data_IF_264099865948
#
_entry.id   IF_264099865948
#
_cell.length_a   1.000
_cell.length_b   1.000
_cell.length_c   1.000
_cell.angle_alpha   90.00
_cell.angle_beta   90.00
_cell.angle_gamma   90.00
#
_symmetry.space_group_name_H-M   'P 1'
#
loop_
_entity.id
_entity.type
_entity.pdbx_description
1 polymer ?
#
# COMPACT_ATOMS: atom_id res chain seq x y z
N UNK A 1 -64.57 16.44 -45.08
CA UNK A 1 -65.68 17.40 -44.59
C UNK A 1 -66.39 16.87 -43.81
N UNK A 2 -66.61 17.84 -42.19
CA UNK A 2 -66.18 19.08 -42.28
C UNK A 2 -66.07 19.73 -40.23
N UNK A 3 -65.28 20.08 -40.22
CA UNK A 3 -65.07 20.92 -39.25
C UNK A 3 -65.46 21.17 -37.68
N UNK A 4 -64.79 20.95 -37.39
CA UNK A 4 -64.60 22.04 -35.90
C UNK A 4 -66.05 22.55 -35.30
N UNK A 5 -65.88 22.08 -33.89
CA UNK A 5 -66.08 23.03 -32.56
C UNK A 5 -65.92 22.93 -31.35
N UNK A 6 -64.69 22.91 -30.55
CA UNK A 6 -64.57 24.13 -30.27
C UNK A 6 -65.84 24.86 -28.60
N UNK A 7 -65.88 24.47 -27.66
CA UNK A 7 -65.96 25.38 -26.68
C UNK A 7 -65.31 24.62 -25.54
N UNK A 8 -64.40 25.05 -24.32
CA UNK A 8 -64.78 25.45 -23.48
C UNK A 8 -65.00 25.07 -22.06
N UNK A 9 -64.86 24.68 -21.48
CA UNK A 9 -64.83 24.43 -20.05
C UNK A 9 -63.74 24.85 -19.11
N UNK A 10 -63.79 25.96 -19.22
CA UNK A 10 -63.29 27.10 -18.36
C UNK A 10 -63.68 26.43 -16.50
N UNK A 11 -62.96 25.90 -15.67
CA UNK A 11 -63.11 26.68 -14.14
C UNK A 11 -62.21 25.25 -13.22
N UNK A 12 -61.27 25.75 -12.45
CA UNK A 12 -61.34 25.46 -11.22
C UNK A 12 -60.75 24.13 -10.59
N UNK A 13 -59.67 24.05 -10.45
CA UNK A 13 -59.12 22.78 -9.74
C UNK A 13 -57.43 22.81 -9.75
N UNK A 14 -57.11 23.81 -8.52
CA UNK A 14 -56.12 23.59 -7.51
C UNK A 14 -54.92 23.30 -8.20
N UNK A 15 -53.91 24.21 -7.81
CA UNK A 15 -52.09 23.93 -7.79
C UNK A 15 -52.54 22.74 -6.32
N UNK A 16 -51.11 21.88 -6.68
CA UNK A 16 -50.36 21.29 -5.65
C UNK A 16 -49.92 19.61 -6.52
N UNK A 17 -49.62 19.91 -7.43
CA UNK A 17 -49.11 18.97 -8.10
C UNK A 17 -47.32 19.06 -8.11
N UNK A 18 -47.07 20.12 -8.56
CA UNK A 18 -45.61 20.43 -8.55
C UNK A 18 -45.07 20.42 -6.87
N UNK A 19 -44.98 18.88 -6.62
CA UNK A 19 -44.36 18.59 -5.03
C UNK A 19 -44.03 17.09 -5.61
N UNK A 20 -44.08 16.82 -6.67
CA UNK A 20 -43.50 15.15 -6.77
C UNK A 20 -42.18 15.17 -7.88
N UNK A 21 -41.70 16.35 -7.83
CA UNK A 21 -40.02 15.95 -8.80
C UNK A 21 -38.77 16.46 -7.94
N UNK A 22 -38.54 16.25 -6.57
CA UNK A 22 -37.82 16.52 -5.82
C UNK A 22 -37.96 15.55 -4.64
N UNK A 23 -37.88 14.13 -5.03
CA UNK A 23 -38.02 13.25 -3.75
C UNK A 23 -36.95 12.04 -4.27
N UNK A 24 -36.09 12.05 -5.26
CA UNK A 24 -34.94 11.20 -6.18
C UNK A 24 -34.05 11.53 -6.17
N UNK A 25 -33.23 12.36 -5.86
CA UNK A 25 -32.68 13.11 -6.19
C UNK A 25 -30.92 13.11 -4.77
N UNK A 26 -31.31 12.59 -3.86
CA UNK A 26 -30.82 12.53 -2.35
C UNK A 26 -30.09 11.06 -1.97
N UNK A 27 -30.22 9.79 -2.68
CA UNK A 27 -29.50 8.86 -2.24
C UNK A 27 -28.38 8.21 -2.59
N UNK A 28 -27.34 9.13 -3.39
CA UNK A 28 -26.17 8.87 -4.00
C UNK A 28 -25.15 9.47 -3.02
N UNK A 29 -25.61 10.13 -1.64
CA UNK A 29 -24.20 10.40 -0.95
C UNK A 29 -23.44 9.67 -0.49
N UNK A 30 -21.88 9.43 -1.25
CA UNK A 30 -20.74 9.01 -0.64
C UNK A 30 -20.50 8.00 0.73
N UNK A 31 -20.60 6.63 -0.04
CA UNK A 31 -19.70 5.87 0.66
C UNK A 31 -18.14 6.11 0.51
N UNK A 32 -17.62 7.20 0.51
CA UNK A 32 -15.78 7.46 0.66
C UNK A 32 -16.18 6.82 1.81
N UNK A 33 -15.29 5.58 1.26
CA UNK A 33 -14.49 4.54 2.56
C UNK A 33 -13.07 5.16 2.41
N UNK A 34 -12.98 5.99 3.69
CA UNK A 34 -11.22 6.31 3.44
C UNK A 34 -10.48 5.31 3.47
N UNK A 35 -9.78 5.15 2.85
CA UNK A 35 -8.30 4.39 2.85
C UNK A 35 -7.53 4.69 4.03
N UNK A 36 -7.74 3.65 5.17
CA UNK A 36 -7.11 3.96 5.82
C UNK A 36 -5.32 3.68 5.50
N UNK A 37 -4.86 4.41 5.20
CA UNK A 37 -2.94 3.91 4.94
C UNK A 37 -2.30 3.19 6.27
N UNK A 38 -2.13 2.33 5.58
CA UNK A 38 -1.15 1.37 6.80
C UNK A 38 -0.11 2.13 6.55
N UNK A 39 0.60 2.59 8.16
CA UNK A 39 1.85 2.83 8.39
C UNK A 39 2.70 1.92 8.19
N UNK A 40 4.29 2.08 7.30
CA UNK A 40 4.94 1.33 7.16
C UNK A 40 6.75 1.51 8.51
N UNK A 41 6.59 0.86 8.41
CA UNK A 41 8.45 0.31 9.70
C UNK A 41 9.15 -0.37 8.52
N UNK A 42 10.07 0.54 8.75
CA UNK A 42 10.96 -0.84 8.23
C UNK A 42 11.85 -1.17 9.16
N UNK A 43 12.08 -2.38 9.38
CA UNK A 43 12.98 -3.18 10.77
C UNK A 43 14.26 -3.59 10.10
N UNK A 44 15.24 -4.10 10.78
CA UNK A 44 16.66 -5.01 10.09
C UNK A 44 17.03 -5.72 11.55
N UNK A 45 18.05 -6.61 11.54
CA UNK A 45 19.11 -7.13 12.32
C UNK A 45 19.53 -6.46 12.60
N UNK A 46 20.18 -6.23 14.26
CA UNK A 46 20.75 -5.39 15.05
C UNK A 46 22.34 -5.06 14.24
N UNK A 47 22.56 -6.74 13.76
CA UNK A 47 23.67 -7.07 13.35
C UNK A 47 23.94 -6.85 11.34
N UNK A 48 25.35 -5.98 11.29
CA UNK A 48 24.89 -5.68 10.24
C UNK A 48 24.25 -4.42 8.90
N UNK A 49 22.95 -4.43 9.32
CA UNK A 49 22.26 -3.32 9.05
C UNK A 49 22.49 -2.01 9.53
N UNK A 50 22.32 -0.45 8.69
CA UNK A 50 22.96 0.50 9.41
C UNK A 50 21.43 0.85 10.20
N UNK A 51 21.46 1.64 11.47
CA UNK A 51 20.37 2.22 12.30
C UNK A 51 19.63 3.40 11.62
N UNK A 52 20.46 4.27 10.40
CA UNK A 52 19.90 5.13 9.48
C UNK A 52 20.05 5.10 7.94
N UNK A 53 19.24 5.48 7.58
CA UNK A 53 19.25 5.43 6.18
C UNK A 53 18.34 6.57 5.32
N UNK A 54 18.54 7.03 4.09
CA UNK A 54 18.12 7.55 3.24
C UNK A 54 17.41 6.81 2.29
N UNK A 55 15.63 7.42 2.47
CA UNK A 55 14.66 6.67 1.44
C UNK A 55 14.97 6.59 -0.09
N UNK A 56 16.09 7.23 -0.80
CA UNK A 56 17.17 6.63 -1.99
C UNK A 56 18.00 5.42 -1.63
N UNK A 57 18.63 5.24 -0.14
CA UNK A 57 19.10 3.92 0.00
C UNK A 57 18.11 3.02 -0.09
N UNK A 58 17.15 2.91 1.15
CA UNK A 58 16.15 2.00 1.14
C UNK A 58 15.40 1.61 -0.10
N UNK A 59 15.55 2.39 -1.03
CA UNK A 59 15.01 2.17 -2.36
C UNK A 59 15.74 1.39 -3.09
N UNK A 60 16.87 1.81 -2.94
CA UNK A 60 18.13 0.92 -3.76
C UNK A 60 18.17 -0.27 -3.40
N UNK A 61 17.74 -0.33 -1.90
CA UNK A 61 18.35 -1.93 -1.18
C UNK A 61 17.41 -2.84 -1.66
N UNK A 62 15.68 -2.24 -1.66
CA UNK A 62 14.44 -3.04 -1.32
C UNK A 62 14.46 -3.44 -3.27
N UNK A 63 14.65 -2.33 -4.15
CA UNK A 63 15.34 -2.81 -5.06
C UNK A 63 15.99 -3.64 -5.89
N UNK A 64 16.90 -4.38 -4.75
CA UNK A 64 17.95 -5.02 -5.21
C UNK A 64 19.32 -4.80 -5.82
N UNK A 65 19.12 -3.02 -6.46
CA UNK A 65 20.68 -2.82 -6.56
C UNK A 65 21.91 -2.63 -5.81
N UNK A 66 21.03 -2.85 -4.43
CA UNK A 66 22.02 -2.89 -3.50
C UNK A 66 21.81 -4.21 -2.98
N UNK A 67 23.25 -5.15 -2.88
CA UNK A 67 23.05 -6.56 -2.17
C UNK A 67 24.06 -6.86 -1.33
N UNK A 68 24.56 -5.61 0.03
CA UNK A 68 26.04 -5.87 0.42
C UNK A 68 25.39 -4.50 1.52
N UNK A 69 25.45 -4.68 2.57
CA UNK A 69 25.93 -3.37 3.79
C UNK A 69 27.22 -3.10 3.63
N UNK A 70 27.21 -1.90 3.86
CA UNK A 70 28.82 -1.04 4.35
C UNK A 70 29.59 -2.11 5.51
N UNK A 71 29.11 -2.91 6.45
CA UNK A 71 29.86 -3.87 6.97
C UNK A 71 30.24 -5.02 6.32
N UNK A 72 29.91 -4.91 5.04
CA UNK A 72 29.87 -6.57 4.21
C UNK A 72 29.34 -7.51 4.60
N UNK A 73 28.19 -7.35 4.99
CA UNK A 73 27.22 -8.61 5.50
C UNK A 73 25.88 -8.83 4.12
N UNK A 74 25.61 -9.48 3.45
CA UNK A 74 25.09 -9.68 2.22
C UNK A 74 23.32 -9.27 3.13
N UNK A 75 22.67 -8.41 2.16
CA UNK A 75 21.06 -7.85 2.08
C UNK A 75 20.25 -8.93 2.34
N UNK A 76 19.53 -9.56 3.08
CA UNK A 76 18.24 -10.61 3.02
C UNK A 76 17.21 -9.64 2.91
N UNK A 77 16.08 -9.55 2.12
CA UNK A 77 14.80 -8.88 1.98
C UNK A 77 13.67 -9.63 2.58
N UNK A 78 13.01 -9.40 3.66
CA UNK A 78 12.13 -9.96 3.77
C UNK A 78 10.56 -9.21 3.85
N UNK A 79 9.65 -9.67 3.02
CA UNK A 79 8.74 -8.42 2.71
C UNK A 79 7.52 -9.54 3.16
N UNK A 80 6.17 -8.79 3.11
CA UNK A 80 4.73 -9.23 3.42
C UNK A 80 4.38 -9.40 1.61
N UNK A 81 3.78 -10.59 1.74
CA UNK A 81 3.04 -11.03 0.08
C UNK A 81 2.07 -10.08 0.00
N UNK A 82 2.30 -9.42 -1.45
CA UNK A 82 1.54 -8.39 -1.85
C UNK A 82 0.03 -8.84 -2.15
N UNK A 83 -0.44 -9.38 -1.71
CA UNK A 83 -2.08 -9.55 -0.90
C UNK A 83 -2.52 -9.62 0.11
N UNK A 84 -1.29 -9.15 1.56
CA UNK A 84 -1.64 -8.49 2.78
C UNK A 84 -2.15 -6.84 2.57
N UNK A 85 -2.30 -6.56 3.48
CA UNK A 85 -2.98 -5.29 3.54
C UNK A 85 -1.17 -4.19 3.60
N UNK A 86 0.02 -4.89 4.28
CA UNK A 86 0.96 -4.53 4.29
C UNK A 86 1.98 -4.36 3.27
N UNK A 87 1.36 -5.88 2.39
CA UNK A 87 2.19 -6.00 1.01
C UNK A 87 1.94 -5.32 0.44
N UNK A 88 0.56 -4.75 0.05
CA UNK A 88 -0.05 -3.78 -1.04
C UNK A 88 0.53 -2.61 -0.60
N UNK A 89 0.74 -1.97 0.56
CA UNK A 89 1.09 -1.11 1.22
C UNK A 89 2.44 -0.49 0.65
N UNK A 90 3.31 -1.38 0.82
CA UNK A 90 4.75 -1.75 0.56
C UNK A 90 5.04 -1.56 -1.01
N UNK A 91 4.77 -2.65 -1.93
CA UNK A 91 4.91 -2.30 -3.27
C UNK A 91 4.01 -0.76 -3.52
N UNK A 92 2.98 -0.70 -3.33
CA UNK A 92 2.50 0.98 -3.95
C UNK A 92 3.48 1.99 -3.70
N UNK A 93 3.91 2.29 -2.11
CA UNK A 93 4.52 3.31 -1.60
C UNK A 93 5.71 3.45 -1.54
N UNK A 94 6.60 2.55 -1.69
CA UNK A 94 8.36 2.03 -1.76
C UNK A 94 8.58 2.08 -3.13
N UNK A 95 7.46 1.03 -3.88
CA UNK A 95 8.34 0.62 -5.13
C UNK A 95 7.80 1.07 -6.21
N UNK A 96 6.74 2.01 -6.21
CA UNK A 96 5.27 2.76 -7.23
C UNK A 96 5.29 1.94 -7.90
N UNK A 97 4.89 0.82 -7.45
CA UNK A 97 4.64 -0.17 -8.54
C UNK A 97 3.15 -1.50 -7.55
N UNK A 98 2.44 -2.04 -8.19
CA UNK A 98 0.93 -2.52 -8.02
C UNK A 98 1.69 -3.81 -7.39
N UNK A 99 1.65 -5.03 -6.83
CA UNK A 99 1.28 -6.05 -5.95
C UNK A 99 1.71 -7.04 -7.44
N UNK A 100 1.57 -6.90 -8.55
CA UNK A 100 1.66 -7.41 -9.57
C UNK A 100 3.02 -7.40 -10.27
N UNK A 101 3.10 -6.04 -10.44
CA UNK A 101 4.34 -5.70 -10.90
C UNK A 101 4.99 -5.64 -10.20
N UNK A 102 5.53 -5.55 -9.00
CA UNK A 102 6.37 -6.07 -7.84
C UNK A 102 6.80 -6.97 -8.08
N UNK A 103 6.15 -8.32 -8.18
CA UNK A 103 5.99 -10.06 -8.33
C UNK A 103 6.97 -10.13 -9.83
N UNK A 104 6.51 -9.45 -10.93
CA UNK A 104 7.48 -9.36 -11.95
C UNK A 104 8.52 -8.97 -12.10
N UNK A 105 8.80 -7.60 -11.44
CA UNK A 105 10.06 -7.25 -11.12
C UNK A 105 11.06 -7.93 -10.60
N UNK A 106 10.37 -8.76 -9.64
CA UNK A 106 11.50 -9.75 -8.80
C UNK A 106 11.64 -10.75 -9.30
N UNK A 107 10.98 -11.39 -10.19
CA UNK A 107 10.96 -12.47 -11.02
C UNK A 107 12.00 -12.30 -12.25
N UNK A 108 11.70 -11.14 -12.98
CA UNK A 108 12.94 -10.77 -14.05
C UNK A 108 14.11 -10.49 -13.60
N UNK A 109 14.63 -10.24 -12.45
CA UNK A 109 16.09 -10.33 -12.17
C UNK A 109 16.56 -11.49 -11.36
N UNK A 110 15.25 -12.34 -11.05
CA UNK A 110 16.02 -13.35 -10.74
C UNK A 110 16.57 -14.35 -11.78
N UNK A 111 15.44 -14.44 -12.68
CA UNK A 111 15.82 -15.43 -14.30
C UNK A 111 17.06 -14.29 -14.74
N UNK A 112 17.38 -13.29 -14.82
CA UNK A 112 18.71 -12.78 -15.23
C UNK A 112 19.64 -13.06 -14.29
N UNK A 113 19.69 -13.08 -13.08
CA UNK A 113 20.47 -13.83 -12.26
C UNK A 113 21.33 -12.05 -11.90
N UNK A 114 20.50 -11.15 -11.88
CA UNK A 114 21.43 -10.00 -11.28
C UNK A 114 20.89 -9.49 -9.48
N UNK A 115 19.75 -10.72 -9.01
CA UNK A 115 19.41 -10.31 -7.87
C UNK A 115 18.80 -11.05 -7.07
N UNK A 116 18.80 -11.56 -5.64
CA UNK A 116 18.17 -12.94 -5.06
C UNK A 116 16.70 -11.92 -4.48
N UNK A 117 15.95 -12.94 -4.53
CA UNK A 117 14.32 -12.31 -4.38
C UNK A 117 14.28 -12.15 -2.87
N UNK A 118 13.19 -11.52 -2.59
CA UNK A 118 13.09 -11.27 -1.18
C UNK A 118 12.21 -12.39 -0.80
N UNK A 119 12.05 -12.71 0.51
CA UNK A 119 11.15 -14.08 1.34
C UNK A 119 10.21 -13.14 1.63
N UNK A 120 8.54 -13.97 0.80
CA UNK A 120 7.63 -13.73 1.13
C UNK A 120 7.01 -14.07 2.56
N UNK A 121 6.28 -13.39 3.25
CA UNK A 121 5.71 -13.57 4.32
C UNK A 121 4.42 -13.45 4.47
N UNK A 122 2.94 -14.34 5.26
CA UNK A 122 1.94 -13.68 5.45
C UNK A 122 1.91 -13.62 6.68
N UNK A 123 3.04 -13.75 7.61
CA UNK A 123 2.65 -13.45 8.70
C UNK A 123 3.69 -12.41 9.37
N UNK A 124 3.52 -11.08 10.21
CA UNK A 124 4.43 -10.16 10.85
C UNK A 124 5.13 -10.84 11.73
N UNK A 125 4.68 -11.69 12.35
CA UNK A 125 5.68 -12.67 13.20
C UNK A 125 7.03 -13.12 12.65
N UNK A 126 6.48 -14.22 11.53
CA UNK A 126 7.25 -15.14 10.64
C UNK A 126 8.26 -14.44 10.30
N UNK A 127 8.14 -12.98 9.70
CA UNK A 127 9.12 -11.77 8.97
C UNK A 127 9.79 -10.93 10.09
N UNK A 128 9.34 -11.09 11.48
CA UNK A 128 10.66 -10.49 12.33
C UNK A 128 11.21 -11.39 12.77
N UNK A 129 10.78 -12.80 12.90
CA UNK A 129 11.56 -14.01 13.46
C UNK A 129 12.92 -14.57 12.58
N UNK A 130 12.47 -14.06 11.00
CA UNK A 130 13.17 -14.30 10.16
C UNK A 130 14.50 -13.15 9.90
N UNK A 131 14.32 -12.06 10.33
CA UNK A 131 14.93 -10.60 10.48
C UNK A 131 16.11 -10.72 11.53
N UNK A 132 15.45 -11.66 12.95
CA UNK A 132 16.37 -11.84 14.33
C UNK A 132 17.34 -12.72 13.82
N UNK A 133 16.67 -13.71 12.87
CA UNK A 133 18.07 -14.77 12.57
C UNK A 133 18.80 -14.28 11.90
N UNK A 134 18.94 -13.53 11.15
CA UNK A 134 19.71 -13.58 9.29
C UNK A 134 20.09 -12.41 9.83
N UNK A 135 21.71 -12.24 10.15
CA UNK A 135 22.07 -10.92 10.16
C UNK A 135 22.24 -10.10 8.66
N UNK A 136 22.20 -8.85 8.64
CA UNK A 136 21.77 -8.18 7.18
C UNK A 136 20.94 -8.67 6.79
N UNK A 137 19.69 -8.91 7.32
CA UNK A 137 18.05 -8.84 6.69
C UNK A 137 17.75 -7.41 7.42
N UNK A 138 16.59 -7.30 5.99
CA UNK A 138 15.69 -6.20 6.52
C UNK A 138 14.40 -6.37 5.84
N UNK A 139 13.56 -5.79 6.57
CA UNK A 139 11.80 -5.98 6.38
C UNK A 139 11.26 -4.62 6.61
N UNK A 140 9.91 -4.84 6.07
CA UNK A 140 8.89 -4.20 6.23
C UNK A 140 8.00 -4.50 6.37
N UNK A 141 7.19 -3.99 7.97
CA UNK A 141 5.83 -3.90 8.62
C UNK A 141 5.12 -2.85 9.08
N UNK A 142 4.26 -3.04 9.46
CA UNK A 142 2.87 -1.92 9.90
C UNK A 142 3.29 -0.91 11.36
N UNK A 143 4.01 -1.71 12.19
CA UNK A 143 4.82 -1.30 13.15
C UNK A 143 5.99 -0.96 13.75
N UNK A 144 6.21 -0.09 14.34
CA UNK A 144 8.18 -0.26 15.04
C UNK A 144 8.26 -1.39 16.15
N UNK A 145 9.03 -2.67 15.54
CA UNK A 145 9.40 -3.00 16.71
C UNK A 145 11.31 -3.18 16.98
N UNK A 146 11.56 -2.90 18.27
CA UNK A 146 13.00 -3.23 18.59
C UNK A 146 13.15 -4.76 19.94
N UNK A 147 13.80 -5.23 19.85
CA UNK A 147 14.18 -6.54 20.53
C UNK A 147 15.84 -6.41 20.48
N UNK A 148 16.55 -7.75 21.50
CA UNK A 148 17.82 -8.14 20.94
C UNK A 148 18.63 -8.20 19.73
N UNK A 149 17.83 -8.22 19.19
CA UNK A 149 18.22 -8.74 17.45
C UNK A 149 17.55 -7.96 16.67
N UNK A 150 16.12 -7.48 16.80
CA UNK A 150 15.78 -6.46 15.71
C UNK A 150 15.53 -4.65 15.92
N UNK A 151 16.16 -3.91 15.11
CA UNK A 151 15.70 -2.70 15.34
C UNK A 151 14.73 -1.69 14.54
N UNK A 152 14.47 -1.38 14.73
CA UNK A 152 12.98 -0.41 13.70
C UNK A 152 14.49 0.75 12.77
N UNK A 153 14.53 0.70 11.76
CA UNK A 153 15.48 2.05 11.25
C UNK A 153 14.72 3.13 11.10
N UNK A 154 15.71 4.42 10.64
CA UNK A 154 15.01 5.56 10.63
C UNK A 154 15.83 6.21 9.61
N UNK A 155 14.64 6.30 8.82
CA UNK A 155 14.47 6.86 7.01
C UNK A 155 14.18 8.36 7.41
N UNK A 156 15.41 9.06 6.73
CA UNK A 156 15.20 10.26 6.59
C UNK A 156 14.62 11.18 7.98
N UNK A 157 15.25 10.93 9.32
CA UNK A 157 15.15 11.03 10.32
C UNK A 157 13.58 10.20 11.33
N UNK A 158 13.16 9.63 10.31
CA UNK A 158 11.43 8.86 10.84
C UNK A 158 11.36 7.40 11.08
N UNK A 159 10.90 6.85 11.90
CA UNK A 159 10.67 5.52 11.82
C UNK A 159 9.43 4.62 11.44
N UNK A 160 8.57 5.56 10.76
CA UNK A 160 7.13 5.40 9.71
C UNK A 160 7.29 6.67 8.54
N UNK A 161 6.34 5.19 7.65
CA UNK A 161 6.35 6.03 6.07
C UNK A 161 5.65 6.16 5.38
#
# INVERSE_FOLDING_TARGET
>A
MERTSKLIYVLAGKSEFIRFSLFAGCLFFALSGTAQQTPLTVIGNVSGVPENLKQSELKAVLMGETQRWKSGKRILIALMKTNTAVGRTTSAKIYDMSGEELNKYWLSLVFQGKAQAPVFFTSVTELQNFVAQNPGAIGVIDKPVANAEIKALVIDGKTTL
#
